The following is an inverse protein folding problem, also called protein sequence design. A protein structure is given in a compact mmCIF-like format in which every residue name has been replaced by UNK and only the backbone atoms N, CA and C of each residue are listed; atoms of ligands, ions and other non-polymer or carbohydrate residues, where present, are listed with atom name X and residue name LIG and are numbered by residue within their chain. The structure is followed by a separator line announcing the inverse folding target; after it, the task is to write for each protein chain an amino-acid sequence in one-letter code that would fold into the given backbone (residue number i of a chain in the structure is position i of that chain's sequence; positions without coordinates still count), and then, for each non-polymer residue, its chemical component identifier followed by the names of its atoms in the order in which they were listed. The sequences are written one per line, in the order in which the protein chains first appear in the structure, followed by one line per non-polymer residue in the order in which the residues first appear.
data_IF_032388589385
#
_entry.id   IF_032388589385
#
_cell.length_a   1.000
_cell.length_b   1.000
_cell.length_c   1.000
_cell.angle_alpha   90.00
_cell.angle_beta   90.00
_cell.angle_gamma   90.00
#
_symmetry.space_group_name_H-M   'P 1'
#
loop_
_entity.id
_entity.type
_entity.pdbx_description
1 polymer ?
#
# COMPACT_ATOMS: atom_id res chain seq x y z
N UNK A 1 -8.31 8.96 -25.00
CA UNK A 1 -7.82 8.53 -26.50
C UNK A 1 -6.96 10.10 -26.54
N UNK A 2 -5.28 10.23 -26.61
CA UNK A 2 -4.78 10.96 -26.22
C UNK A 2 -4.53 11.75 -27.86
N UNK A 3 -4.61 11.17 -29.07
CA UNK A 3 -5.20 11.73 -30.39
C UNK A 3 -5.79 12.41 -30.47
N UNK A 4 -6.78 12.04 -29.71
CA UNK A 4 -8.64 12.83 -30.08
C UNK A 4 -8.56 14.00 -28.99
N UNK A 5 -7.94 13.47 -27.75
CA UNK A 5 -7.55 14.54 -26.59
C UNK A 5 -9.16 14.28 -25.93
N UNK A 6 -10.14 13.09 -26.41
CA UNK A 6 -11.54 12.94 -25.50
C UNK A 6 -11.73 11.57 -24.51
N UNK A 7 -12.49 11.64 -23.71
CA UNK A 7 -12.57 11.07 -22.73
C UNK A 7 -13.24 10.19 -23.71
N UNK A 8 -13.18 8.27 -24.02
CA UNK A 8 -13.53 7.19 -24.60
C UNK A 8 -14.40 6.69 -23.90
N UNK A 9 -13.96 6.02 -22.68
CA UNK A 9 -15.23 5.61 -21.81
C UNK A 9 -14.89 5.82 -20.13
N UNK A 10 -15.56 5.60 -19.51
CA UNK A 10 -15.79 5.85 -17.92
C UNK A 10 -16.15 4.76 -16.98
N UNK A 11 -15.34 4.38 -15.59
CA UNK A 11 -15.96 3.53 -15.03
C UNK A 11 -15.83 3.74 -13.78
N UNK A 12 -17.40 3.45 -12.52
CA UNK A 12 -17.76 3.60 -11.76
C UNK A 12 -16.98 2.85 -10.96
N UNK A 13 -16.31 3.80 -9.83
CA UNK A 13 -15.33 2.40 -8.72
C UNK A 13 -15.47 2.91 -7.45
N UNK A 14 -15.40 3.22 -6.42
CA UNK A 14 -15.86 3.14 -4.97
C UNK A 14 -14.68 4.29 -4.27
N UNK A 15 -15.23 4.97 -3.33
CA UNK A 15 -15.01 6.05 -2.47
C UNK A 15 -13.58 6.67 -2.36
N UNK A 16 -13.53 7.64 -3.52
CA UNK A 16 -12.32 8.89 -3.82
C UNK A 16 -10.88 7.88 -4.20
N UNK A 17 -11.25 7.50 -5.69
CA UNK A 17 -9.84 6.91 -6.33
C UNK A 17 -8.69 7.52 -6.33
N UNK A 18 -7.89 6.96 -5.69
CA UNK A 18 -6.68 7.67 -5.67
C UNK A 18 -5.24 7.47 -6.46
N UNK A 19 -5.05 5.97 -6.92
CA UNK A 19 -3.89 5.50 -7.65
C UNK A 19 -4.59 4.01 -7.97
N UNK A 20 -3.70 4.18 -9.09
CA UNK A 20 -4.07 3.05 -10.06
C UNK A 20 -2.93 2.19 -10.79
N UNK A 21 -3.05 1.02 -10.70
CA UNK A 21 -2.09 0.15 -11.73
C UNK A 21 -3.04 -0.93 -12.69
N UNK A 22 -2.20 -1.11 -13.78
CA UNK A 22 -3.10 -2.18 -14.78
C UNK A 22 -1.54 -3.57 -14.92
N UNK A 23 -2.73 -4.30 -14.58
CA UNK A 23 -1.43 -5.52 -14.92
C UNK A 23 -1.10 -6.17 -16.02
N UNK A 24 0.03 -6.56 -15.75
CA UNK A 24 0.94 -7.11 -17.00
C UNK A 24 0.74 -7.50 -18.56
N UNK A 25 -0.52 -8.14 -18.62
CA UNK A 25 -0.88 -8.69 -19.73
C UNK A 25 -2.21 -7.73 -19.38
N UNK A 26 -2.43 -6.85 -19.22
CA UNK A 26 -3.17 -5.42 -19.17
C UNK A 26 -5.24 -5.88 -19.29
N UNK A 27 -5.08 -6.91 -18.68
CA UNK A 27 -6.32 -7.37 -18.45
C UNK A 27 -7.26 -6.64 -17.76
N UNK A 28 -6.30 -6.29 -16.46
CA UNK A 28 -7.26 -5.46 -14.97
C UNK A 28 -6.57 -4.73 -14.73
N UNK A 29 -7.09 -3.16 -13.95
CA UNK A 29 -6.76 -2.57 -13.79
C UNK A 29 -7.38 -2.29 -12.26
N UNK A 30 -6.34 -2.41 -11.37
CA UNK A 30 -6.37 -2.24 -9.58
C UNK A 30 -6.47 -0.81 -9.27
N UNK A 31 -7.60 -0.51 -8.72
CA UNK A 31 -7.95 0.96 -8.26
C UNK A 31 -7.99 1.23 -6.75
N UNK A 32 -7.11 1.65 -6.22
CA UNK A 32 -7.25 1.96 -5.03
C UNK A 32 -8.17 3.44 -4.39
N UNK A 33 -9.46 2.94 -3.65
CA UNK A 33 -10.36 4.21 -2.91
C UNK A 33 -9.73 4.00 -1.81
N UNK A 34 -9.52 5.33 -1.81
CA UNK A 34 -8.90 6.05 -0.75
C UNK A 34 -9.76 6.11 1.07
N UNK A 35 -11.22 5.89 0.89
CA UNK A 35 -11.85 5.73 1.96
C UNK A 35 -12.53 4.37 1.96
N UNK A 36 -13.68 3.81 3.32
CA UNK A 36 -14.27 3.27 3.04
C UNK A 36 -15.49 3.11 2.77
N UNK A 37 -16.13 2.62 1.94
CA UNK A 37 -18.11 3.16 1.92
C UNK A 37 -18.72 2.60 2.54
N UNK A 38 -18.58 1.67 3.48
CA UNK A 38 -19.22 0.42 4.06
C UNK A 38 -19.91 1.68 5.44
N UNK A 39 -21.10 1.38 5.94
CA UNK A 39 -21.12 2.09 7.31
C UNK A 39 -20.65 1.57 8.60
N UNK A 40 -19.99 2.75 9.62
CA UNK A 40 -18.94 2.39 10.48
C UNK A 40 -19.75 0.90 11.62
N UNK A 41 -20.87 0.93 11.40
CA UNK A 41 -21.68 -0.17 12.50
C UNK A 41 -21.53 -1.65 11.72
N UNK A 42 -21.26 -1.57 11.01
CA UNK A 42 -21.01 -2.95 9.68
C UNK A 42 -19.92 -4.15 11.09
N UNK A 43 -19.49 -5.36 10.67
CA UNK A 43 -18.30 -5.65 11.53
C UNK A 43 -17.00 -5.72 10.52
N UNK A 44 -17.21 -5.90 9.68
CA UNK A 44 -15.48 -4.84 8.81
C UNK A 44 -15.89 -3.63 7.90
N UNK A 45 -15.41 -3.16 8.72
CA UNK A 45 -15.20 -1.63 7.84
C UNK A 45 -13.68 -1.11 7.45
N UNK A 46 -13.91 -1.55 6.06
CA UNK A 46 -12.36 -1.74 5.22
C UNK A 46 -12.55 -1.03 3.55
N UNK A 47 -11.32 -0.07 3.70
CA UNK A 47 -11.24 0.53 2.30
C UNK A 47 -11.17 -1.01 1.60
N UNK A 48 -11.38 -0.47 -0.05
CA UNK A 48 -11.28 -1.68 -0.86
C UNK A 48 -10.21 -1.39 -2.34
N UNK A 49 -10.36 -2.05 -2.89
CA UNK A 49 -9.34 -2.03 -4.13
C UNK A 49 -10.47 -2.32 -5.13
N UNK A 50 -10.83 -1.71 -6.06
CA UNK A 50 -11.83 -1.90 -7.09
C UNK A 50 -10.85 -2.70 -8.41
N UNK A 51 -11.79 -3.81 -8.77
CA UNK A 51 -10.96 -4.52 -10.33
C UNK A 51 -11.74 -4.10 -11.25
N UNK A 52 -11.09 -3.34 -12.74
CA UNK A 52 -11.89 -2.94 -13.52
C UNK A 52 -11.58 -4.13 -15.05
N UNK A 53 -11.78 -4.50 -15.61
CA UNK A 53 -12.11 -5.44 -16.54
C UNK A 53 -11.64 -4.52 -18.07
N UNK A 54 -10.19 -4.47 -18.31
CA UNK A 54 -10.02 -3.73 -19.37
C UNK A 54 -10.40 -3.92 -20.43
N UNK A 55 -10.81 -4.57 -21.06
CA UNK A 55 -11.64 -5.17 -22.50
C UNK A 55 -12.99 -4.15 -22.34
N UNK A 56 -13.66 -5.03 -21.70
CA UNK A 56 -15.20 -3.91 -20.86
C UNK A 56 -14.96 -2.85 -20.52
N UNK A 57 -13.93 -2.14 -20.16
CA UNK A 57 -14.01 -1.31 -19.16
C UNK A 57 -15.12 -1.23 -18.19
N UNK A 58 -15.40 -2.00 -17.45
CA UNK A 58 -16.20 -2.19 -16.16
C UNK A 58 -15.84 -2.95 -15.04
N UNK A 59 -16.04 -2.51 -13.72
CA UNK A 59 -16.02 -2.99 -12.56
C UNK A 59 -16.70 -4.56 -12.44
N UNK A 60 -15.41 -5.27 -12.16
CA UNK A 60 -15.85 -6.78 -11.90
C UNK A 60 -15.98 -7.02 -10.45
N UNK A 61 -15.07 -6.47 -9.70
CA UNK A 61 -15.00 -6.70 -8.08
C UNK A 61 -14.53 -5.80 -7.61
N UNK A 62 -14.62 -5.88 -5.99
CA UNK A 62 -14.32 -4.70 -5.24
C UNK A 62 -13.25 -5.81 -3.83
N UNK A 63 -12.43 -5.90 -4.14
CA UNK A 63 -11.67 -7.04 -3.04
C UNK A 63 -11.66 -5.76 -1.65
N UNK A 64 -12.19 -6.11 -0.51
CA UNK A 64 -12.05 -6.47 0.71
C UNK A 64 -10.60 -5.83 1.50
N UNK A 65 -10.16 -4.59 1.90
CA UNK A 65 -8.81 -5.20 3.09
C UNK A 65 -8.94 -5.78 4.18
N UNK A 66 -7.82 -6.21 5.44
CA UNK A 66 -8.50 -5.82 6.70
C UNK A 66 -8.87 -5.05 7.13
N UNK A 67 -9.94 -5.25 8.42
CA UNK A 67 -10.86 -4.60 8.71
C UNK A 67 -9.84 -3.20 9.41
N UNK A 68 -10.30 -2.41 9.51
CA UNK A 68 -9.61 -0.97 9.54
C UNK A 68 -9.36 -0.49 8.85
N UNK A 69 -8.67 -0.61 7.59
CA UNK A 69 -8.13 0.00 6.22
C UNK A 69 -8.88 1.12 5.66
N UNK A 70 -8.50 2.25 5.82
CA UNK A 70 -8.38 3.46 5.24
C UNK A 70 -7.59 4.18 4.67
N UNK A 71 -7.41 5.61 3.86
CA UNK A 71 -6.63 6.33 3.59
C UNK A 71 -5.27 5.20 2.12
N UNK A 72 -6.35 5.06 1.57
CA UNK A 72 -5.12 4.21 0.44
C UNK A 72 -4.56 5.18 0.01
N UNK A 73 -3.08 5.80 -0.47
CA UNK A 73 -2.14 6.38 -0.97
C UNK A 73 -2.02 5.55 -2.42
N UNK A 74 -1.13 4.98 -2.11
CA UNK A 74 -0.58 4.51 -3.32
C UNK A 74 -0.67 3.03 -3.80
N UNK A 75 -0.56 2.77 -5.09
CA UNK A 75 -0.87 1.25 -5.31
C UNK A 75 0.13 0.79 -6.43
N UNK A 76 1.02 -0.49 -6.48
CA UNK A 76 2.12 -0.85 -7.43
C UNK A 76 1.59 -2.43 -7.83
N UNK A 77 2.30 -2.74 -8.67
CA UNK A 77 2.46 -3.97 -8.89
C UNK A 77 3.66 -4.81 -8.84
N UNK A 78 3.98 -6.24 -8.80
CA UNK A 78 5.43 -6.69 -8.86
C UNK A 78 5.76 -6.91 -10.06
N UNK A 79 7.23 -7.06 -9.76
CA UNK A 79 7.71 -6.81 -11.48
C UNK A 79 7.51 -8.37 -12.50
N UNK A 80 7.03 -9.52 -11.40
CA UNK A 80 6.37 -10.61 -12.11
C UNK A 80 4.88 -10.24 -12.28
N UNK A 81 4.42 -9.43 -12.34
CA UNK A 81 2.85 -9.34 -11.84
C UNK A 81 2.06 -9.89 -11.70
N UNK A 82 2.72 -10.96 -10.46
CA UNK A 82 1.86 -11.98 -9.34
C UNK A 82 1.33 -11.36 -8.52
N UNK A 83 1.53 -10.14 -7.71
CA UNK A 83 1.19 -9.44 -6.75
C UNK A 83 0.80 -7.74 -7.05
N UNK A 84 -0.11 -7.39 -6.37
CA UNK A 84 -0.57 -6.35 -6.47
C UNK A 84 -0.07 -5.41 -4.83
N UNK A 85 0.66 -4.75 -4.03
CA UNK A 85 0.63 -3.84 -3.22
C UNK A 85 0.25 -2.95 -2.75
N UNK A 86 -0.56 -2.36 -2.20
CA UNK A 86 -1.31 -1.53 -1.72
C UNK A 86 -0.53 -0.32 -0.60
N UNK A 87 -0.65 0.85 -0.32
CA UNK A 87 -0.49 1.45 0.90
C UNK A 87 -1.53 2.15 1.82
N UNK A 88 -1.72 1.58 3.15
CA UNK A 88 -2.95 2.10 3.56
C UNK A 88 -2.51 2.10 5.38
N UNK A 89 -3.38 3.07 6.20
CA UNK A 89 -3.88 3.17 7.31
C UNK A 89 -4.19 1.97 7.64
N UNK A 90 -4.21 1.57 9.26
CA UNK A 90 -4.48 0.62 9.44
C UNK A 90 -5.07 0.76 10.78
N UNK A 91 -6.42 1.35 11.19
CA UNK A 91 -7.01 2.02 12.05
C UNK A 91 -7.38 0.68 13.47
N UNK A 92 -6.99 0.67 14.70
CA UNK A 92 -7.63 -0.41 15.50
C UNK A 92 -8.51 0.15 16.20
N UNK A 93 -9.78 0.79 15.89
CA UNK A 93 -11.21 0.95 16.45
C UNK A 93 -11.80 -0.14 17.58
N UNK A 94 -11.23 -1.18 17.57
CA UNK A 94 -11.77 -1.85 18.15
C UNK A 94 -10.93 -2.60 19.40
N UNK A 95 -9.46 -1.62 19.57
CA UNK A 95 -9.12 -2.17 20.74
C UNK A 95 -9.05 -0.59 22.21
N UNK A 96 -9.55 -0.92 23.55
CA UNK A 96 -9.88 -0.36 24.04
C UNK A 96 -8.81 0.42 24.35
N UNK A 97 -8.83 1.91 24.38
CA UNK A 97 -8.60 3.31 24.83
C UNK A 97 -7.46 3.40 25.64
N UNK A 98 -7.53 1.92 26.76
CA UNK A 98 -6.58 1.76 27.62
C UNK A 98 -5.52 0.89 27.23
N UNK A 99 -5.20 0.21 26.14
CA UNK A 99 -4.16 -0.30 25.58
C UNK A 99 -3.44 0.23 24.38
N UNK A 100 -3.59 1.77 24.19
CA UNK A 100 -3.22 2.91 23.80
C UNK A 100 -1.57 2.84 23.86
N UNK A 101 -1.55 2.68 25.07
CA UNK A 101 0.26 2.48 25.50
C UNK A 101 0.87 0.87 24.95
N UNK A 102 0.44 0.02 24.62
CA UNK A 102 0.44 -1.34 24.14
C UNK A 102 0.25 -1.38 22.50
N UNK A 103 -0.17 -0.28 21.37
CA UNK A 103 0.02 -1.08 20.33
C UNK A 103 -0.31 0.30 19.70
N UNK A 104 -0.03 1.07 18.22
CA UNK A 104 -0.78 2.06 17.77
C UNK A 104 -1.73 2.15 17.22
N UNK A 105 -2.55 2.68 17.89
CA UNK A 105 -3.97 3.14 17.54
C UNK A 105 -4.34 3.30 15.87
N UNK A 106 -3.51 3.86 15.05
CA UNK A 106 -3.30 4.00 13.40
C UNK A 106 -2.00 3.46 13.35
N UNK A 107 -1.77 2.14 12.81
CA UNK A 107 -0.06 1.43 11.78
C UNK A 107 -0.44 1.65 10.81
N UNK A 108 0.40 2.12 9.98
CA UNK A 108 0.93 2.31 8.64
C UNK A 108 0.98 0.84 8.28
N UNK A 109 0.30 0.54 7.13
CA UNK A 109 0.41 -0.97 6.47
C UNK A 109 0.19 -0.76 4.99
N UNK A 110 0.77 -1.83 4.40
CA UNK A 110 0.23 -2.53 2.94
C UNK A 110 -0.09 -3.53 2.77
N UNK A 111 -1.19 -3.47 2.03
CA UNK A 111 -1.48 -4.81 1.45
C UNK A 111 -0.90 -5.64 0.74
N UNK A 112 -1.28 -6.95 0.12
CA UNK A 112 -0.84 -7.60 -0.48
C UNK A 112 -1.91 -8.61 -1.48
N UNK A 113 -2.68 -7.95 -2.28
CA UNK A 113 -3.28 -8.79 -3.51
C UNK A 113 -2.81 -9.68 -4.19
N UNK A 114 -3.26 -11.08 -4.81
CA UNK A 114 -3.05 -11.79 -5.84
C UNK A 114 -3.59 -11.22 -7.03
N UNK A 115 -3.14 -11.30 -8.17
CA UNK A 115 -3.36 -10.85 -9.30
C UNK A 115 -4.10 -11.87 -9.82
N UNK A 116 -3.91 -13.20 -9.97
CA UNK A 116 -4.49 -14.33 -10.77
C UNK A 116 -5.74 -14.78 -9.98
N UNK A 117 -5.85 -14.73 -8.80
CA UNK A 117 -7.15 -14.86 -7.92
C UNK A 117 -8.06 -13.79 -7.80
N UNK A 118 -7.45 -12.67 -7.59
CA UNK A 118 -8.16 -11.17 -7.78
C UNK A 118 -8.38 -11.60 -6.15
N UNK A 119 -8.04 -11.49 -5.21
CA UNK A 119 -8.54 -11.92 -3.70
C UNK A 119 -7.39 -11.46 -2.83
N UNK A 120 -7.80 -10.59 -1.97
CA UNK A 120 -6.77 -10.05 -1.04
C UNK A 120 -5.79 -11.34 0.06
N UNK A 121 -4.35 -11.38 -0.18
CA UNK A 121 -3.80 -12.34 0.43
C UNK A 121 -3.33 -11.83 2.37
N UNK A 122 -3.33 -10.61 2.69
CA UNK A 122 -2.81 -10.11 4.09
C UNK A 122 -2.69 -8.45 3.88
N UNK A 123 -2.23 -8.22 4.94
CA UNK A 123 -1.73 -6.72 5.49
C UNK A 123 -0.38 -6.72 6.20
N UNK A 124 0.54 -6.01 5.61
CA UNK A 124 2.35 -5.96 6.35
C UNK A 124 2.05 -4.77 7.22
N UNK A 125 2.33 -5.00 8.49
CA UNK A 125 2.53 -3.44 8.98
C UNK A 125 3.89 -2.84 9.16
N UNK A 126 4.40 -1.93 8.87
CA UNK A 126 5.47 -1.17 8.82
C UNK A 126 5.84 -0.30 9.81
N UNK A 127 5.18 -0.55 11.14
CA UNK A 127 5.35 0.11 12.25
C UNK A 127 6.03 -0.70 12.86
N UNK A 128 7.03 -0.75 14.07
CA UNK A 128 7.51 -2.00 15.00
C UNK A 128 7.38 -1.59 16.43
N UNK A 129 7.41 -2.35 17.20
CA UNK A 129 7.13 -1.71 18.56
C UNK A 129 7.22 -0.65 19.03
N UNK A 130 8.64 -0.61 18.56
CA UNK A 130 9.61 0.77 19.87
C UNK A 130 9.06 1.68 18.62
N UNK A 131 9.10 2.14 17.10
CA UNK A 131 9.14 2.84 16.24
C UNK A 131 8.40 2.80 15.49
N UNK A 132 7.58 4.15 15.56
CA UNK A 132 6.33 4.07 14.21
C UNK A 132 6.94 4.35 13.24
N UNK A 133 6.27 3.86 11.69
CA UNK A 133 6.98 4.44 11.00
C UNK A 133 5.34 5.59 9.96
N UNK A 134 5.17 6.11 10.83
CA UNK A 134 4.07 7.16 10.48
C UNK A 134 3.75 7.75 9.30
N UNK A 135 2.33 7.76 8.77
CA UNK A 135 2.22 8.46 7.35
C UNK A 135 2.29 7.49 6.37
N UNK A 136 2.38 6.84 6.43
CA UNK A 136 2.70 5.37 4.94
C UNK A 136 1.99 6.30 3.81
N UNK A 137 2.90 6.27 2.62
CA UNK A 137 2.29 7.50 1.63
C UNK A 137 2.55 6.70 0.49
N UNK A 138 3.34 6.47 -0.11
CA UNK A 138 3.50 5.95 -1.80
C UNK A 138 4.69 4.90 -1.59
N UNK A 139 4.46 4.04 -2.39
CA UNK A 139 5.10 2.79 -2.20
C UNK A 139 5.52 2.54 -4.07
N UNK A 140 6.89 1.46 -4.19
CA UNK A 140 6.93 0.88 -5.62
C UNK A 140 8.00 -0.18 -5.18
N UNK A 141 7.61 -1.09 -6.03
CA UNK A 141 8.53 -2.22 -6.51
C UNK A 141 9.61 -2.15 -7.53
N UNK A 142 10.80 -3.34 -7.27
CA UNK A 142 11.50 -3.89 -7.80
C UNK A 142 11.82 -4.86 -7.81
N UNK A 143 12.41 -6.29 -8.61
CA UNK A 143 12.78 -7.70 -8.36
C UNK A 143 13.69 -7.66 -7.06
N UNK A 144 14.47 -6.32 -6.82
CA UNK A 144 15.30 -6.52 -5.30
C UNK A 144 14.53 -6.17 -4.26
N UNK A 145 14.26 -5.02 -3.99
CA UNK A 145 13.53 -4.02 -3.47
C UNK A 145 11.90 -3.45 -3.36
N UNK A 146 11.13 -3.70 -2.42
CA UNK A 146 10.09 -2.92 -1.71
C UNK A 146 10.57 -1.96 -1.53
N UNK A 147 10.26 -0.52 -1.73
CA UNK A 147 10.19 1.08 -1.27
C UNK A 147 8.89 1.52 -0.49
N UNK A 148 8.80 2.23 0.68
CA UNK A 148 8.08 2.43 1.15
C UNK A 148 8.02 3.83 1.82
N UNK A 149 7.51 4.64 1.63
CA UNK A 149 7.68 6.39 2.16
C UNK A 149 6.99 6.12 3.31
N UNK A 150 7.36 6.88 4.20
CA UNK A 150 6.51 7.36 5.81
C UNK A 150 6.96 8.97 5.75
N UNK A 151 5.75 9.59 5.28
CA UNK A 151 5.65 10.82 4.99
C UNK A 151 5.59 11.75 6.45
N UNK A 152 5.24 11.15 7.23
CA UNK A 152 5.15 11.37 8.66
C UNK A 152 6.41 11.27 9.86
N UNK A 153 7.04 10.14 9.60
CA UNK A 153 8.59 10.21 9.91
C UNK A 153 9.79 10.29 8.94
N UNK A 154 9.32 11.07 7.87
CA UNK A 154 10.13 11.39 7.01
C UNK A 154 11.50 10.40 6.43
N UNK A 155 10.85 8.89 6.02
CA UNK A 155 11.77 7.84 6.33
C UNK A 155 11.34 7.51 4.96
N UNK A 156 12.46 6.45 4.08
CA UNK A 156 11.68 5.21 3.04
C UNK A 156 12.14 3.98 3.42
N UNK A 157 11.25 3.38 3.93
CA UNK A 157 11.48 1.56 4.23
C UNK A 157 12.55 1.12 2.70
N UNK A 158 13.47 0.45 3.07
CA UNK A 158 13.72 -0.93 1.89
C UNK A 158 14.01 -1.71 2.33
N UNK A 159 12.73 -2.46 1.49
CA UNK A 159 12.62 -3.84 1.84
C UNK A 159 13.04 -4.96 0.61
N UNK A 160 14.00 -6.35 1.40
CA UNK A 160 14.07 -6.93 0.45
C UNK A 160 12.80 -8.34 0.17
N UNK A 161 12.52 -7.17 -1.33
CA UNK A 161 11.53 -8.32 -1.68
C UNK A 161 11.43 -9.84 -1.89
N UNK A 162 12.71 -10.46 -2.31
CA UNK A 162 12.28 -11.82 -2.63
C UNK A 162 12.39 -12.03 -1.24
N UNK A 163 12.83 -12.08 0.39
CA UNK A 163 12.83 -12.21 1.34
C UNK A 163 11.63 -12.39 1.90
N UNK A 164 11.21 -10.72 2.20
CA UNK A 164 9.51 -10.58 1.57
C UNK A 164 8.26 -11.58 1.27
N UNK A 165 8.65 -12.18 0.21
CA UNK A 165 7.47 -12.80 -0.71
C UNK A 165 8.04 -14.18 0.10
N UNK A 166 9.22 -14.58 0.47
CA UNK A 166 9.50 -16.07 1.15
C UNK A 166 8.33 -15.93 2.34
N UNK A 167 8.97 -14.81 3.24
CA UNK A 167 7.71 -14.83 4.58
C UNK A 167 6.80 -14.80 4.56
N UNK A 168 5.84 -14.25 3.46
CA UNK A 168 4.52 -13.97 2.83
C UNK A 168 3.92 -15.40 2.39
N UNK A 169 4.92 -16.39 1.73
CA UNK A 169 4.35 -17.51 1.35
C UNK A 169 4.51 -18.46 2.75
N UNK A 170 5.53 -18.66 3.70
CA UNK A 170 5.76 -19.31 4.53
C UNK A 170 4.88 -19.13 5.96
N UNK A 171 4.21 -17.95 6.09
CA UNK A 171 3.69 -17.53 6.84
C UNK A 171 1.93 -17.95 7.60
N UNK A 172 1.74 -18.46 8.39
CA UNK A 172 1.31 -19.68 8.77
C UNK A 172 -0.54 -19.15 8.56
N UNK A 173 -0.73 -18.01 9.59
CA UNK A 173 -1.84 -17.32 9.43
C UNK A 173 -2.18 -15.89 9.03
N UNK A 174 -2.10 -15.78 8.17
CA UNK A 174 -2.08 -14.55 6.95
C UNK A 174 -3.11 -13.55 7.42
N UNK A 175 -4.29 -14.33 8.26
CA UNK A 175 -5.05 -12.85 9.14
C UNK A 175 -4.28 -12.43 10.40
N UNK A 176 -2.94 -13.00 11.09
CA UNK A 176 -2.33 -12.59 11.86
C UNK A 176 -1.77 -11.61 11.40
N UNK A 177 -1.55 -11.50 10.29
CA UNK A 177 0.08 -10.57 9.54
C UNK A 177 -0.03 -8.93 10.14
N UNK A 178 -1.41 -8.89 9.92
CA UNK A 178 -1.84 -7.34 10.15
C UNK A 178 -1.63 -7.05 11.63
N UNK A 179 -1.12 -7.81 12.60
CA UNK A 179 -0.83 -7.45 13.92
C UNK A 179 0.58 -7.98 14.49
N UNK A 180 1.44 -8.31 13.02
CA UNK A 180 2.76 -8.64 13.50
C UNK A 180 3.41 -7.56 13.04
N UNK A 181 4.08 -6.23 14.34
CA UNK A 181 5.13 -5.68 14.57
C UNK A 181 6.43 -5.95 13.95
N UNK A 182 6.93 -7.52 14.20
CA UNK A 182 7.95 -7.54 13.74
C UNK A 182 8.18 -8.69 12.40
N UNK A 183 7.47 -9.03 11.52
CA UNK A 183 7.37 -9.43 10.90
C UNK A 183 8.65 -8.90 9.45
N UNK A 184 9.24 -7.69 9.62
CA UNK A 184 9.82 -7.19 8.69
C UNK A 184 11.14 -7.07 9.53
N UNK A 185 11.21 -7.71 10.46
CA UNK A 185 12.42 -7.52 11.38
C UNK A 185 13.59 -9.02 10.38
N UNK A 186 14.87 -8.02 9.90
CA UNK A 186 15.44 -8.92 9.13
C UNK A 186 15.66 -8.38 7.73
N UNK A 187 14.79 -8.12 7.32
CA UNK A 187 14.40 -8.03 5.74
C UNK A 187 14.11 -5.98 5.57
N UNK A 188 13.96 -5.69 6.58
CA UNK A 188 14.04 -3.80 5.69
C UNK A 188 15.23 -2.97 6.72
N UNK A 189 15.49 -2.11 5.87
CA UNK A 189 16.23 -0.94 6.23
C UNK A 189 15.57 0.41 6.49
N UNK A 190 15.66 1.30 7.28
CA UNK A 190 15.00 2.59 7.64
C UNK A 190 15.87 3.71 7.07
N UNK A 191 15.33 4.21 5.94
CA UNK A 191 16.66 5.55 5.88
C UNK A 191 15.82 7.15 6.22
N UNK A 192 16.44 7.67 6.62
CA UNK A 192 15.94 8.95 7.31
C UNK A 192 16.91 9.52 6.07
N UNK A 193 15.22 10.57 5.42
CA UNK A 193 15.46 11.42 4.26
C UNK A 193 15.94 13.23 4.67
N UNK A 194 16.43 13.66 4.17
CA UNK A 194 16.38 15.33 4.49
C UNK A 194 15.09 16.14 4.25
N UNK A 195 14.98 16.54 4.84
CA UNK A 195 13.18 17.79 4.37
C UNK A 195 12.32 17.17 5.36
N UNK A 196 10.89 17.11 4.94
CA UNK A 196 9.76 17.48 5.59
C UNK A 196 8.98 16.97 4.61
N UNK A 197 8.01 15.34 5.05
CA UNK A 197 7.31 14.94 4.27
C UNK A 197 7.54 14.63 2.96
N UNK A 198 7.69 13.63 2.57
CA UNK A 198 8.36 12.86 1.05
C UNK A 198 6.83 11.94 1.32
N UNK A 199 6.30 12.14 0.03
CA UNK A 199 5.27 11.90 -0.88
C UNK A 199 5.02 10.93 -2.26
N UNK A 200 6.36 11.41 -2.60
CA UNK A 200 6.51 10.52 -4.46
C UNK A 200 7.45 10.07 -3.80
N UNK A 201 8.19 9.27 -4.70
CA UNK A 201 9.18 8.48 -4.95
C UNK A 201 9.42 7.77 -6.58
N UNK A 202 10.98 7.66 -7.36
CA UNK A 202 11.27 7.56 -8.27
C UNK A 202 12.15 6.98 -8.84
N UNK A 203 11.60 5.67 -9.52
CA UNK A 203 13.16 4.53 -9.56
C UNK A 203 13.63 5.28 -10.83
N UNK A 204 14.70 5.08 -10.69
CA UNK A 204 15.74 4.93 -11.97
C UNK A 204 17.15 4.84 -12.06
N UNK A 205 16.84 3.47 -12.83
CA UNK A 205 17.96 2.25 -12.32
C UNK A 205 18.51 1.91 -11.54
N UNK A 206 19.33 2.17 -10.57
CA UNK A 206 19.69 1.85 -8.99
C UNK A 206 19.02 3.13 -8.08
N UNK A 207 18.58 4.23 -8.49
CA UNK A 207 18.54 5.56 -7.39
C UNK A 207 17.02 5.56 -7.70
N UNK A 208 17.13 6.08 -6.05
CA UNK A 208 15.64 6.57 -5.69
C UNK A 208 15.45 7.74 -5.27
N UNK A 209 15.01 8.31 -6.24
CA UNK A 209 14.53 10.01 -6.16
C UNK A 209 13.42 10.40 -5.18
N UNK A 210 13.60 11.49 -4.70
CA UNK A 210 12.55 11.37 -3.73
C UNK A 210 12.54 13.02 -3.35
N UNK A 211 11.42 13.44 -3.15
CA UNK A 211 11.17 14.65 -3.39
C UNK A 211 10.23 14.68 -1.84
N UNK A 212 10.82 15.95 -1.12
CA UNK A 212 10.02 16.17 0.06
C UNK A 212 9.05 17.54 -0.20
N UNK A 213 8.01 17.18 0.27
CA UNK A 213 6.76 18.13 -0.06
C UNK A 213 7.02 19.50 0.61
N UNK A 214 7.52 19.79 2.14
CA UNK A 214 6.89 20.80 2.83
C UNK A 214 8.79 21.27 3.28
N UNK A 215 9.76 20.52 2.34
CA UNK A 215 11.23 21.48 2.58
C UNK A 215 11.95 20.97 1.34
N UNK A 216 11.31 21.53 0.04
CA UNK A 216 11.75 22.22 -1.88
C UNK A 216 13.37 20.98 -1.80
N UNK A 217 13.32 19.81 -0.86
CA UNK A 217 14.56 18.88 -1.10
C UNK A 217 14.50 17.77 -1.86
N UNK A 218 14.58 17.38 -2.97
CA UNK A 218 14.80 16.35 -4.03
C UNK A 218 16.10 15.20 -3.26
N UNK A 219 15.56 13.96 -2.32
CA UNK A 219 16.45 12.98 -1.68
C UNK A 219 16.88 12.02 -2.96
N UNK A 220 18.42 11.80 -3.36
CA UNK A 220 18.90 10.69 -3.71
C UNK A 220 19.43 9.68 -2.69
N UNK A 221 18.96 8.32 -2.81
CA UNK A 221 18.63 7.11 -2.34
C UNK A 221 19.59 6.20 -2.98
N UNK A 222 20.85 5.55 -2.70
CA UNK A 222 21.53 4.60 -3.99
C UNK A 222 21.27 3.58 -3.26
#
# INVERSE_FOLDING_TARGET
DLLTRKVVRTANVLREPKSAVISKDGRYMFVANFLPQQRADVDIVAACVSVIDMKKFTKIKDIKLASGSNALHSICITPDGKYVYVSHNLGRFTVPTSQLQQGWMNTSAFSVIDVAALSYVGSVVVDEPEKGAGGIWNLACTEKNLFVIHSGTHEVSVIDHPALRKKLESYPQKENLSYDLHFLYGIRKRVQLEGNGPRLLYIRGNELLVPTYFADVLNKVD
#
